data_IF_240374667930
#
_entry.id   IF_240374667930
#
_cell.length_a   1.000
_cell.length_b   1.000
_cell.length_c   1.000
_cell.angle_alpha   90.00
_cell.angle_beta   90.00
_cell.angle_gamma   90.00
#
_symmetry.space_group_name_H-M   'P 1'
#
loop_
_entity.id
_entity.type
_entity.pdbx_description
1 polymer ?
#
# COMPACT_ATOMS: atom_id res chain seq x y z
N UNK A 1 3.35 4.09 -10.65
CA UNK A 1 4.82 5.21 -11.25
C UNK A 1 4.41 4.98 -12.64
N UNK A 2 4.37 4.02 -13.53
CA UNK A 2 4.24 4.53 -15.28
C UNK A 2 2.79 5.54 -14.97
N UNK A 3 1.47 5.48 -14.33
CA UNK A 3 1.18 6.79 -14.47
C UNK A 3 1.43 7.73 -14.36
N UNK A 4 2.05 8.42 -13.53
CA UNK A 4 2.71 9.25 -12.96
C UNK A 4 3.99 9.85 -13.87
N UNK A 5 4.32 8.32 -14.10
CA UNK A 5 5.79 9.47 -15.60
C UNK A 5 5.11 9.59 -16.60
N UNK A 6 3.87 9.17 -16.90
CA UNK A 6 3.26 9.82 -18.14
C UNK A 6 2.42 11.30 -18.07
N UNK A 7 1.95 10.97 -16.55
CA UNK A 7 1.29 12.33 -16.37
C UNK A 7 2.27 13.68 -15.92
N UNK A 8 3.82 13.18 -16.13
CA UNK A 8 5.10 14.03 -15.80
C UNK A 8 4.67 14.63 -14.23
N UNK A 9 4.01 14.02 -13.45
CA UNK A 9 3.84 14.31 -11.93
C UNK A 9 5.06 13.84 -11.37
N UNK A 10 5.49 14.59 -10.30
CA UNK A 10 6.97 14.92 -9.72
C UNK A 10 6.80 13.86 -8.58
N UNK A 11 5.77 12.83 -8.31
CA UNK A 11 5.12 11.62 -6.98
C UNK A 11 4.27 10.77 -7.52
N UNK A 12 3.96 9.34 -7.40
CA UNK A 12 3.67 8.68 -7.87
C UNK A 12 2.28 8.63 -6.32
N UNK A 13 2.54 9.43 -5.46
CA UNK A 13 1.42 9.55 -3.90
C UNK A 13 0.57 10.85 -4.28
N UNK A 14 0.83 11.78 -5.99
CA UNK A 14 -0.36 12.86 -5.70
C UNK A 14 -0.74 12.68 -6.83
N UNK A 15 -1.85 10.87 -6.49
CA UNK A 15 -3.00 11.18 -6.89
C UNK A 15 -4.32 11.54 -6.02
N UNK A 16 -4.36 13.13 -5.92
CA UNK A 16 -5.79 13.41 -5.23
C UNK A 16 -5.86 13.16 -4.24
N UNK A 17 -4.78 13.17 -3.36
CA UNK A 17 -4.11 12.84 -1.90
C UNK A 17 -5.37 14.18 -1.05
N UNK A 18 -5.52 15.13 -1.58
CA UNK A 18 -6.84 16.06 -1.36
C UNK A 18 -8.11 15.69 -0.61
N UNK A 19 -8.68 14.44 -1.78
CA UNK A 19 -10.23 14.30 -0.82
C UNK A 19 -10.15 13.84 -0.06
N UNK A 20 -9.78 12.84 1.03
CA UNK A 20 -10.27 11.98 1.48
C UNK A 20 -9.23 12.14 2.62
N UNK A 21 -9.86 12.43 4.02
CA UNK A 21 -9.19 12.81 5.22
C UNK A 21 -8.31 11.31 5.55
N UNK A 22 -8.62 10.29 5.10
CA UNK A 22 -8.32 8.71 5.73
C UNK A 22 -7.00 8.76 5.06
N UNK A 23 -6.53 9.17 3.51
CA UNK A 23 -5.52 9.15 3.04
C UNK A 23 -4.60 9.96 3.40
N UNK A 24 -4.89 11.27 4.31
CA UNK A 24 -3.89 12.24 4.21
C UNK A 24 -3.41 11.90 5.50
N UNK A 25 -4.19 11.19 6.19
CA UNK A 25 -3.59 10.49 7.53
C UNK A 25 -2.63 9.43 7.58
N UNK A 26 -2.59 8.53 6.38
CA UNK A 26 -2.50 7.44 5.92
C UNK A 26 -0.56 7.81 5.35
N UNK A 27 -0.40 8.61 5.07
CA UNK A 27 0.56 9.46 3.93
C UNK A 27 1.49 10.29 5.07
N UNK A 28 0.71 10.08 6.44
CA UNK A 28 1.63 10.79 7.45
C UNK A 28 3.20 10.27 7.52
N UNK A 29 4.31 10.48 7.33
CA UNK A 29 5.39 9.57 7.34
C UNK A 29 5.74 9.04 8.82
N UNK A 30 5.09 9.03 10.05
CA UNK A 30 5.48 8.29 11.06
C UNK A 30 4.02 7.13 10.98
N UNK A 31 3.14 7.49 10.34
CA UNK A 31 1.91 5.89 10.10
C UNK A 31 2.48 5.49 9.10
N UNK A 32 2.49 5.98 7.96
CA UNK A 32 3.30 4.85 6.77
C UNK A 32 4.73 4.04 6.79
N UNK A 33 5.46 4.69 8.16
CA UNK A 33 6.52 3.88 8.48
C UNK A 33 6.22 2.29 9.83
N UNK A 34 5.04 2.84 10.36
CA UNK A 34 4.30 1.85 11.35
C UNK A 34 3.74 0.79 10.75
N UNK A 35 3.06 1.02 9.46
CA UNK A 35 2.35 0.32 8.20
C UNK A 35 3.37 -0.80 7.46
N UNK A 36 4.05 0.17 7.30
CA UNK A 36 5.24 -0.91 6.42
C UNK A 36 6.35 -1.84 7.60
N UNK A 37 6.55 -1.18 8.79
CA UNK A 37 7.21 -2.52 9.90
C UNK A 37 6.37 -3.35 10.02
N UNK A 38 4.92 -2.94 10.47
CA UNK A 38 4.28 -3.61 10.96
C UNK A 38 3.53 -5.20 10.11
N UNK A 39 4.11 -4.53 8.57
CA UNK A 39 3.74 -5.67 7.42
C UNK A 39 4.44 -6.20 6.86
N UNK A 40 6.10 -5.82 7.41
CA UNK A 40 7.36 -6.75 6.92
C UNK A 40 7.48 -7.74 8.67
N UNK A 41 7.10 -7.13 9.62
CA UNK A 41 6.81 -7.95 11.08
C UNK A 41 5.69 -9.27 10.61
N UNK A 42 4.43 -8.72 10.14
CA UNK A 42 3.43 -9.97 9.96
C UNK A 42 4.29 -10.83 9.08
N UNK A 43 5.29 -10.87 8.10
CA UNK A 43 5.76 -11.69 7.02
C UNK A 43 6.97 -12.17 7.62
N UNK A 44 7.53 -11.70 8.75
CA UNK A 44 8.71 -12.49 9.33
C UNK A 44 7.94 -13.32 10.34
N UNK A 45 6.37 -12.83 10.82
CA UNK A 45 6.04 -13.95 11.77
C UNK A 45 6.05 -14.89 11.24
N UNK A 46 4.87 -15.03 10.21
CA UNK A 46 5.10 -16.21 8.94
C UNK A 46 5.98 -16.85 8.59
N UNK A 47 6.85 -16.27 8.14
CA UNK A 47 8.34 -17.32 8.07
C UNK A 47 8.76 -17.90 9.37
N UNK A 48 8.55 -17.25 10.60
CA UNK A 48 9.21 -18.15 11.51
C UNK A 48 8.01 -18.94 11.48
N UNK A 49 7.22 -18.97 11.94
CA UNK A 49 6.13 -20.08 12.20
C UNK A 49 6.01 -21.22 11.45
N UNK A 50 6.32 -21.06 9.97
CA UNK A 50 6.93 -22.22 8.82
C UNK A 50 7.73 -22.81 8.79
N UNK A 51 9.01 -22.17 9.40
CA UNK A 51 10.31 -22.88 9.67
C UNK A 51 10.25 -22.92 11.05
N UNK A 52 10.46 -22.60 12.03
CA UNK A 52 10.79 -22.78 13.37
C UNK A 52 9.53 -23.51 14.00
N UNK A 53 10.36 -25.33 13.88
CA UNK A 53 9.76 -26.51 14.31
C UNK A 53 9.46 -26.68 15.79
N UNK A 54 8.44 -26.57 16.77
CA UNK A 54 7.89 -27.49 17.80
C UNK A 54 8.95 -26.51 18.97
N UNK A 55 8.97 -25.82 18.93
CA UNK A 55 9.04 -25.06 20.68
C UNK A 55 8.16 -24.28 21.12
N UNK A 56 7.02 -25.11 21.45
CA UNK A 56 5.69 -25.00 21.87
C UNK A 56 5.71 -23.78 22.53
N UNK A 57 6.58 -22.15 23.20
CA UNK A 57 6.47 -21.17 23.44
C UNK A 57 6.85 -20.54 22.69
N UNK A 58 7.66 -20.84 21.28
CA UNK A 58 7.84 -19.61 20.59
C UNK A 58 7.06 -19.26 19.62
N UNK A 59 6.66 -20.56 18.74
CA UNK A 59 5.50 -20.79 18.03
C UNK A 59 3.89 -20.11 18.49
N UNK A 60 3.87 -20.60 19.91
CA UNK A 60 2.51 -19.07 20.76
C UNK A 60 2.58 -17.48 20.36
N UNK A 61 3.97 -17.68 20.88
CA UNK A 61 4.70 -16.46 20.31
C UNK A 61 4.50 -15.09 19.72
N UNK A 62 5.29 -16.28 18.51
CA UNK A 62 4.92 -15.38 16.94
C UNK A 62 3.49 -15.44 16.44
N UNK A 63 2.78 -16.75 16.45
CA UNK A 63 1.64 -16.52 16.41
C UNK A 63 0.67 -15.71 17.20
N UNK A 64 0.72 -14.99 18.00
CA UNK A 64 0.25 -13.88 18.61
C UNK A 64 0.62 -13.03 17.58
N UNK A 65 1.90 -12.53 17.62
CA UNK A 65 2.26 -11.24 16.73
C UNK A 65 2.00 -11.24 15.33
N UNK A 66 2.00 -12.32 14.53
CA UNK A 66 1.37 -12.82 13.21
C UNK A 66 -0.31 -12.17 13.40
N UNK A 67 -1.28 -12.39 14.41
CA UNK A 67 -2.88 -12.06 14.69
C UNK A 67 -2.80 -10.69 14.72
N UNK A 68 -1.84 -10.06 15.74
CA UNK A 68 -1.54 -8.74 15.93
C UNK A 68 -1.03 -7.94 15.19
N UNK A 69 -0.40 -8.38 13.94
CA UNK A 69 0.21 -7.44 12.88
C UNK A 69 -0.84 -7.62 11.68
N UNK A 70 -1.65 -8.68 11.50
CA UNK A 70 -2.40 -9.34 10.36
C UNK A 70 -3.13 -7.88 9.76
N UNK A 71 -4.17 -6.92 10.89
CA UNK A 71 -4.82 -5.93 10.78
C UNK A 71 -4.01 -4.83 9.73
N UNK A 72 -2.88 -5.17 10.42
CA UNK A 72 -2.11 -3.61 9.60
C UNK A 72 -1.53 -4.45 8.53
N UNK A 73 -0.87 -5.49 7.95
CA UNK A 73 -0.26 -5.88 6.96
C UNK A 73 -1.84 -6.04 5.51
N UNK A 74 -3.17 -6.58 6.33
CA UNK A 74 -4.05 -6.48 5.45
C UNK A 74 -4.86 -4.89 4.78
N UNK A 75 -5.02 -3.91 6.30
CA UNK A 75 -5.00 -2.71 5.46
C UNK A 75 -3.93 -2.02 4.49
N UNK A 76 -2.21 -2.15 5.01
CA UNK A 76 -1.97 -2.09 3.62
C UNK A 76 -2.25 -2.54 2.28
N UNK A 77 -2.44 -3.45 2.01
CA UNK A 77 -2.84 -4.54 0.91
C UNK A 77 -3.85 -3.59 0.10
N UNK A 78 -5.10 -3.72 1.16
CA UNK A 78 -6.32 -2.48 0.58
C UNK A 78 -5.81 -1.32 -0.31
N UNK A 79 -4.92 -0.58 0.58
CA UNK A 79 -4.90 0.60 -0.04
C UNK A 79 -3.75 0.58 -0.99
N UNK A 80 -3.23 -0.62 -1.05
CA UNK A 80 -2.49 -0.64 -2.53
C UNK A 80 -3.17 -1.13 -3.64
N UNK A 81 -4.42 -1.49 -3.37
CA UNK A 81 -5.35 -1.75 -4.29
C UNK A 81 -6.23 -0.54 -4.84
N UNK A 82 -6.69 0.31 -3.85
CA UNK A 82 -6.92 1.34 -3.92
C UNK A 82 -5.84 2.60 -4.52
N UNK A 83 -4.56 2.75 -4.20
CA UNK A 83 -3.65 2.87 -5.38
C UNK A 83 -3.62 2.21 -6.76
N UNK A 84 -4.28 1.30 -7.33
CA UNK A 84 -4.06 0.72 -8.47
C UNK A 84 -4.66 1.00 -9.48
N UNK A 85 -6.59 1.35 -8.15
CA UNK A 85 -7.50 1.40 -9.26
C UNK A 85 -7.41 3.01 -9.31
N UNK A 86 -6.85 4.08 -8.42
CA UNK A 86 -7.10 5.35 -8.91
C UNK A 86 -5.53 5.51 -10.17
N UNK A 87 -4.52 5.13 -9.90
CA UNK A 87 -3.48 5.04 -11.03
C UNK A 87 -4.15 4.94 -12.71
N UNK A 88 -5.30 3.74 -12.55
CA UNK A 88 -6.02 3.10 -13.28
C UNK A 88 -6.75 4.42 -14.14
N UNK A 89 -7.67 5.11 -13.05
CA UNK A 89 -8.34 5.65 -13.53
C UNK A 89 -8.06 7.25 -14.63
N UNK A 90 -6.56 7.72 -13.72
CA UNK A 90 -5.65 8.87 -14.01
C UNK A 90 -4.88 8.58 -15.29
N UNK A 91 -4.74 7.27 -16.13
CA UNK A 91 -4.07 6.63 -16.90
C UNK A 91 -5.42 6.87 -18.15
N UNK A 92 -6.35 6.71 -17.74
CA UNK A 92 -7.73 6.55 -18.58
C UNK A 92 -8.30 8.32 -18.98
N UNK A 93 -7.85 8.93 -17.67
CA UNK A 93 -8.12 10.36 -18.27
C UNK A 93 -7.00 10.84 -19.02
N UNK A 94 -5.79 10.94 -18.94
CA UNK A 94 -4.88 11.06 -19.68
C UNK A 94 -4.81 10.72 -20.91
N UNK A 95 -5.62 9.50 -21.59
CA UNK A 95 -5.92 9.04 -22.84
C UNK A 95 -6.75 9.86 -23.16
N UNK A 96 -7.61 10.67 -22.73
CA UNK A 96 -8.59 11.21 -23.32
C UNK A 96 -8.51 12.92 -23.71
N UNK A 97 -7.59 12.94 -23.01
CA UNK A 97 -7.02 14.69 -23.13
C UNK A 97 -5.63 14.12 -24.75
N UNK A 98 -5.01 13.58 -24.62
CA UNK A 98 -4.33 13.28 -25.22
C UNK A 98 -4.88 13.18 -26.84
N UNK A 99 -6.40 12.25 -26.75
CA UNK A 99 -6.72 12.12 -27.85
C UNK A 99 -7.70 13.53 -28.66
N UNK A 100 -8.12 14.58 -26.88
CA UNK A 100 -8.43 15.88 -28.10
C UNK A 100 -7.54 16.85 -28.40
N UNK A 101 -6.48 16.72 -27.66
CA UNK A 101 -5.31 17.56 -28.30
C UNK A 101 -5.02 17.05 -29.89
N UNK A 102 -4.73 16.10 -30.37
CA UNK A 102 -4.84 15.53 -31.57
C UNK A 102 -5.77 16.14 -32.96
N UNK A 103 -7.23 16.35 -32.12
CA UNK A 103 -8.61 16.70 -33.48
C UNK A 103 -7.94 18.12 -33.15
N UNK A 104 -7.55 18.95 -32.49
CA UNK A 104 -7.28 20.44 -32.22
C UNK A 104 -6.48 20.88 -33.35
#
# INVERSE_FOLDING_TARGET
MYSSLQLGDSSHKVTDLSANPVMRFYYTPRVLTVFCIGNEVFFISLYMLHFMLDLSATWKAWGLVAVATFPIAAMKHIIHGVQLILACQQLGRLDTINRLEKVK
#
